data_IF_773685620737
#
_entry.id   IF_773685620737
#
_cell.length_a   1.000
_cell.length_b   1.000
_cell.length_c   1.000
_cell.angle_alpha   90.00
_cell.angle_beta   90.00
_cell.angle_gamma   90.00
#
_symmetry.space_group_name_H-M   'P 1'
#
loop_
_entity.id
_entity.type
_entity.pdbx_description
1 polymer ?
#
# COMPACT_ATOMS: atom_id res chain seq x y z
N UNK A 1 25.39 -16.78 -29.10
CA UNK A 1 26.70 -16.21 -28.78
C UNK A 1 26.62 -14.42 -28.34
N UNK A 2 26.31 -14.29 -27.21
CA UNK A 2 25.79 -12.98 -26.37
C UNK A 2 27.23 -11.89 -27.46
N UNK A 3 26.30 -11.42 -28.42
CA UNK A 3 27.02 -10.32 -28.87
C UNK A 3 27.60 -9.09 -28.11
N UNK A 4 29.24 -9.13 -28.12
CA UNK A 4 29.76 -8.11 -26.97
C UNK A 4 30.18 -6.21 -28.06
N UNK A 5 29.61 -6.34 -28.94
CA UNK A 5 29.57 -4.77 -29.15
C UNK A 5 28.24 -4.52 -29.36
N UNK A 6 28.32 -3.08 -27.88
CA UNK A 6 27.59 -2.18 -27.34
C UNK A 6 26.76 -1.32 -28.59
N UNK A 7 27.73 -1.02 -29.79
CA UNK A 7 27.28 -0.11 -30.95
C UNK A 7 25.88 -0.53 -31.22
N UNK A 8 25.20 -1.27 -31.82
CA UNK A 8 23.97 -2.01 -32.64
C UNK A 8 22.63 -1.33 -31.30
N UNK A 9 23.38 -1.73 -30.29
CA UNK A 9 22.10 -1.48 -28.77
C UNK A 9 22.26 0.25 -28.48
N UNK A 10 23.11 0.96 -28.50
CA UNK A 10 23.45 2.20 -28.71
C UNK A 10 22.57 3.43 -29.56
N UNK A 11 22.85 2.96 -30.86
CA UNK A 11 22.14 2.92 -31.97
C UNK A 11 21.03 2.82 -31.97
N UNK A 12 19.95 1.59 -31.30
CA UNK A 12 18.76 1.34 -31.25
C UNK A 12 18.08 2.37 -30.15
N UNK A 13 18.76 2.46 -29.38
CA UNK A 13 18.10 3.10 -28.52
C UNK A 13 18.16 4.70 -28.55
N UNK A 14 18.80 5.84 -28.81
CA UNK A 14 19.66 6.74 -29.86
C UNK A 14 18.11 6.92 -31.17
N UNK A 15 17.79 6.15 -31.75
CA UNK A 15 16.48 6.15 -32.70
C UNK A 15 15.36 5.81 -32.05
N UNK A 16 14.86 5.49 -31.10
CA UNK A 16 13.82 5.07 -29.94
C UNK A 16 13.82 6.73 -29.25
N UNK A 17 14.72 7.14 -29.13
CA UNK A 17 14.79 8.32 -27.57
C UNK A 17 14.28 9.47 -28.89
N UNK A 18 15.16 9.86 -30.31
CA UNK A 18 14.62 10.46 -31.52
C UNK A 18 13.20 10.55 -31.74
N UNK A 19 12.74 9.29 -31.98
CA UNK A 19 11.31 8.84 -32.58
C UNK A 19 10.22 9.40 -31.77
N UNK A 20 10.74 8.77 -30.21
CA UNK A 20 9.96 9.05 -29.30
C UNK A 20 9.59 10.57 -28.78
N UNK A 21 10.72 11.40 -29.10
CA UNK A 21 11.05 13.01 -29.09
C UNK A 21 9.96 13.46 -29.64
N UNK A 22 10.63 12.83 -31.13
CA UNK A 22 9.56 13.51 -32.20
C UNK A 22 7.84 13.16 -32.35
N UNK A 23 7.77 12.01 -31.99
CA UNK A 23 6.53 12.01 -31.65
C UNK A 23 5.47 13.08 -30.38
N UNK A 24 6.39 13.12 -29.34
CA UNK A 24 5.90 13.88 -28.41
C UNK A 24 5.55 15.05 -28.68
N UNK A 25 6.89 16.07 -29.16
CA UNK A 25 7.04 17.39 -30.17
C UNK A 25 5.59 17.24 -31.24
N UNK A 26 5.66 16.80 -32.07
CA UNK A 26 4.25 16.76 -32.79
C UNK A 26 2.84 16.82 -32.42
N UNK A 27 2.64 15.87 -31.35
CA UNK A 27 1.52 15.47 -30.62
C UNK A 27 0.86 16.30 -29.64
N UNK A 28 2.30 16.74 -29.22
CA UNK A 28 1.93 17.99 -27.46
C UNK A 28 0.97 19.35 -27.82
N UNK A 29 0.95 19.89 -28.86
CA UNK A 29 0.45 21.39 -29.34
C UNK A 29 -1.22 21.05 -29.80
N UNK A 30 -1.62 19.41 -30.20
CA UNK A 30 -3.35 19.59 -30.68
C UNK A 30 -3.67 18.18 -29.14
N UNK A 31 -2.84 17.80 -28.57
CA UNK A 31 -3.55 16.63 -27.47
C UNK A 31 -4.28 17.75 -26.62
N UNK A 32 -5.91 16.95 -26.54
CA UNK A 32 -6.89 18.16 -25.31
C UNK A 32 -6.20 17.23 -23.53
N UNK A 33 -5.34 15.88 -24.10
CA UNK A 33 -5.75 15.09 -23.11
C UNK A 33 -4.27 15.60 -21.82
N UNK A 34 -2.83 16.76 -22.54
CA UNK A 34 -2.25 17.70 -21.68
C UNK A 34 -2.07 18.92 -22.13
N UNK A 35 -2.24 19.77 -20.98
CA UNK A 35 -1.68 21.37 -21.05
C UNK A 35 -0.59 21.59 -20.25
N UNK A 36 0.02 22.48 -21.15
CA UNK A 36 1.34 22.95 -20.93
C UNK A 36 1.09 24.37 -19.93
N UNK A 37 1.14 24.67 -18.40
CA UNK A 37 0.97 25.33 -17.63
C UNK A 37 1.90 26.53 -17.42
N UNK A 38 1.28 27.88 -17.84
CA UNK A 38 2.73 29.20 -18.01
C UNK A 38 3.19 28.88 -16.49
N UNK A 39 2.53 28.73 -15.26
CA UNK A 39 3.28 29.21 -14.12
C UNK A 39 2.93 27.83 -12.73
N UNK A 40 3.92 27.89 -12.08
CA UNK A 40 4.22 27.02 -11.03
C UNK A 40 5.29 26.10 -11.03
N UNK A 41 5.49 25.42 -10.19
CA UNK A 41 6.33 24.12 -10.43
C UNK A 41 6.08 22.71 -11.34
N UNK A 42 4.88 22.74 -11.43
CA UNK A 42 4.31 21.54 -12.50
C UNK A 42 3.92 21.98 -13.75
N UNK A 43 4.68 22.12 -14.57
CA UNK A 43 4.19 22.46 -16.17
C UNK A 43 3.41 22.08 -17.12
N UNK A 44 3.04 20.60 -16.61
CA UNK A 44 2.44 19.72 -17.51
C UNK A 44 1.08 19.10 -16.54
N UNK A 45 0.40 19.37 -17.10
CA UNK A 45 -0.88 19.23 -16.45
C UNK A 45 -1.95 17.83 -17.45
N UNK A 46 -2.28 16.76 -17.09
CA UNK A 46 -3.31 16.04 -17.33
C UNK A 46 -4.54 15.38 -17.64
N UNK A 47 -5.31 15.47 -18.06
CA UNK A 47 -6.68 15.80 -18.00
C UNK A 47 -7.02 14.10 -17.43
N UNK A 48 -7.60 14.78 -16.11
CA UNK A 48 -8.43 12.87 -15.24
C UNK A 48 -8.66 12.25 -16.24
N UNK A 49 -8.85 11.11 -16.20
CA UNK A 49 -9.40 10.01 -16.85
C UNK A 49 -10.79 10.18 -16.67
N UNK A 50 -11.42 9.60 -17.60
CA UNK A 50 -13.32 9.64 -17.53
C UNK A 50 -13.52 8.30 -16.88
N UNK A 51 -15.07 8.70 -16.13
CA UNK A 51 -15.06 7.96 -15.24
C UNK A 51 -15.38 6.35 -16.17
N UNK A 52 -14.94 5.29 -16.21
CA UNK A 52 -15.31 4.16 -16.26
C UNK A 52 -16.52 3.73 -15.83
N UNK A 53 -17.40 3.34 -17.01
CA UNK A 53 -18.72 2.39 -16.93
C UNK A 53 -18.44 1.81 -15.54
N UNK A 54 -20.05 1.51 -14.48
CA UNK A 54 -19.68 0.19 -13.73
C UNK A 54 -19.99 -1.00 -14.17
N UNK A 55 -19.09 -1.87 -13.80
CA UNK A 55 -18.56 -3.05 -14.14
C UNK A 55 -20.34 -4.01 -14.15
N UNK A 56 -20.60 -4.30 -15.10
CA UNK A 56 -22.45 -5.43 -14.79
C UNK A 56 -21.77 -6.04 -13.34
N UNK A 57 -20.70 -6.75 -12.93
CA UNK A 57 -21.02 -8.03 -12.11
C UNK A 57 -20.43 -6.83 -10.77
N UNK A 58 -20.01 -5.61 -10.58
CA UNK A 58 -19.84 -5.05 -9.29
C UNK A 58 -20.67 -4.95 -8.53
N UNK A 59 -21.96 -5.02 -8.85
CA UNK A 59 -23.21 -5.53 -7.70
C UNK A 59 -23.11 -6.13 -7.15
N UNK A 60 -22.96 -7.83 -7.90
CA UNK A 60 -23.29 -8.77 -7.36
C UNK A 60 -21.77 -9.30 -6.88
N UNK A 61 -20.81 -8.72 -6.67
CA UNK A 61 -19.39 -8.86 -6.33
C UNK A 61 -19.78 -8.38 -4.67
N UNK A 62 -20.11 -7.45 -4.82
CA UNK A 62 -20.32 -6.52 -3.82
C UNK A 62 -21.51 -6.99 -3.12
N UNK A 63 -22.33 -8.04 -3.73
CA UNK A 63 -23.36 -8.66 -2.56
C UNK A 63 -22.71 -9.96 -1.97
N UNK A 64 -21.92 -10.53 -2.90
CA UNK A 64 -20.82 -12.00 -2.38
C UNK A 64 -20.15 -11.41 -1.56
N UNK A 65 -19.52 -10.82 -1.58
CA UNK A 65 -18.56 -9.94 -0.23
C UNK A 65 -19.36 -9.49 0.85
N UNK A 66 -20.23 -9.34 0.80
CA UNK A 66 -21.08 -8.79 1.73
C UNK A 66 -21.77 -10.06 2.80
N UNK A 67 -22.09 -11.24 1.56
CA UNK A 67 -22.63 -12.36 2.02
C UNK A 67 -21.43 -13.06 3.05
N UNK A 68 -20.52 -13.34 1.95
CA UNK A 68 -19.47 -14.58 2.49
C UNK A 68 -18.73 -13.79 4.12
N UNK A 69 -18.45 -12.43 3.67
CA UNK A 69 -18.05 -11.83 4.80
C UNK A 69 -18.61 -10.80 5.52
N UNK A 70 -19.91 -11.71 5.92
CA UNK A 70 -20.66 -10.89 7.27
C UNK A 70 -20.53 -10.69 8.49
N UNK A 71 -20.34 -9.05 8.84
CA UNK A 71 -20.61 -8.02 10.11
C UNK A 71 -18.77 -8.80 11.01
N UNK A 72 -18.53 -9.40 10.64
CA UNK A 72 -16.67 -9.96 11.08
C UNK A 72 -16.01 -8.86 10.66
N UNK A 73 -15.83 -7.55 11.96
CA UNK A 73 -14.47 -6.72 11.44
C UNK A 73 -13.04 -7.28 10.84
N UNK A 74 -12.60 -6.70 9.96
CA UNK A 74 -11.25 -7.04 9.20
C UNK A 74 -10.55 -6.83 10.95
N UNK A 75 -10.74 -5.77 11.94
CA UNK A 75 -9.83 -5.60 12.61
C UNK A 75 -9.98 -6.73 13.74
N UNK A 76 -11.77 -7.08 14.24
CA UNK A 76 -11.77 -8.73 14.79
C UNK A 76 -10.47 -9.83 14.17
N UNK A 77 -11.24 -9.83 12.99
CA UNK A 77 -10.04 -11.04 12.06
C UNK A 77 -8.41 -11.06 12.45
N UNK A 78 -8.08 -9.99 12.66
CA UNK A 78 -6.57 -9.39 12.62
C UNK A 78 -6.04 -9.37 14.07
N UNK A 79 -7.12 -9.26 15.19
CA UNK A 79 -7.06 -9.48 16.37
C UNK A 79 -7.06 -10.98 16.70
N UNK A 80 -8.12 -11.87 15.97
CA UNK A 80 -7.97 -13.29 16.60
C UNK A 80 -6.78 -13.98 15.87
N UNK A 81 -6.03 -13.36 14.95
CA UNK A 81 -5.38 -14.06 13.96
C UNK A 81 -3.85 -14.01 15.03
N UNK A 82 -3.76 -12.77 15.39
CA UNK A 82 -2.32 -12.64 16.62
C UNK A 82 -2.63 -12.96 17.80
N UNK A 83 -4.21 -13.46 18.17
CA UNK A 83 -4.24 -14.49 19.67
C UNK A 83 -3.45 -16.02 19.43
N UNK A 84 -4.04 -16.25 18.02
CA UNK A 84 -3.66 -17.50 17.73
C UNK A 84 -2.51 -17.68 17.35
N UNK A 85 -1.70 -17.01 16.62
CA UNK A 85 -0.25 -16.91 15.84
C UNK A 85 0.68 -16.41 16.23
N UNK A 86 0.31 -14.84 17.42
CA UNK A 86 1.32 -14.15 17.62
C UNK A 86 2.48 -13.47 17.27
N UNK A 87 1.70 -13.29 15.39
CA UNK A 87 2.44 -12.66 14.39
C UNK A 87 2.91 -10.50 14.90
N UNK A 88 2.31 -10.55 15.68
CA UNK A 88 3.30 -9.39 16.10
C UNK A 88 4.42 -8.85 16.88
N UNK A 89 4.99 -10.50 17.10
CA UNK A 89 6.15 -10.55 17.42
C UNK A 89 7.17 -10.58 16.82
N UNK A 90 6.43 -10.18 15.27
CA UNK A 90 7.80 -9.58 14.25
C UNK A 90 8.26 -8.45 14.24
N UNK A 91 7.51 -7.41 15.05
CA UNK A 91 7.57 -6.36 15.16
C UNK A 91 8.24 -5.73 16.02
N UNK A 92 9.48 -6.10 16.69
CA UNK A 92 10.55 -5.97 17.56
C UNK A 92 11.53 -5.18 17.38
N UNK A 93 11.80 -4.24 17.84
CA UNK A 93 12.83 -3.54 17.49
C UNK A 93 14.31 -3.34 18.71
N UNK A 94 15.11 -3.29 18.18
CA UNK A 94 17.09 -3.76 19.26
C UNK A 94 16.57 -3.10 20.64
N UNK A 95 15.64 -1.79 20.51
CA UNK A 95 15.82 -1.15 21.50
C UNK A 95 14.45 -0.91 22.36
N UNK A 96 13.79 -1.86 22.05
CA UNK A 96 12.42 -1.95 22.49
C UNK A 96 12.18 -2.33 24.28
N UNK A 97 13.33 -3.12 24.39
CA UNK A 97 13.03 -3.60 25.74
C UNK A 97 12.41 -2.98 26.73
N UNK A 98 12.59 -2.01 27.73
CA UNK A 98 12.56 -1.32 28.89
C UNK A 98 11.35 -0.26 28.68
N UNK A 99 10.33 0.20 27.97
CA UNK A 99 9.86 1.40 28.10
C UNK A 99 7.53 0.94 27.68
N UNK A 100 7.51 0.04 27.00
CA UNK A 100 6.50 -0.18 26.66
C UNK A 100 6.09 -1.41 26.72
N UNK A 101 4.54 -1.65 27.72
CA UNK A 101 4.14 -3.31 27.87
C UNK A 101 3.49 -3.73 26.55
N UNK A 102 3.64 -5.05 26.39
CA UNK A 102 3.89 -5.68 25.47
C UNK A 102 2.35 -5.50 25.13
N UNK A 103 1.42 -5.47 26.24
CA UNK A 103 -0.17 -5.94 25.47
C UNK A 103 -0.69 -4.43 24.79
N UNK A 104 -0.18 -3.35 25.43
CA UNK A 104 -0.36 -1.76 24.91
C UNK A 104 0.31 -1.59 23.29
N UNK A 105 2.02 -2.30 23.17
CA UNK A 105 2.21 -2.40 21.54
C UNK A 105 1.43 -2.95 21.19
N UNK A 106 1.32 -4.43 21.18
CA UNK A 106 0.17 -5.46 20.26
C UNK A 106 -1.16 -4.70 19.61
N UNK A 107 -1.81 -4.25 21.26
CA UNK A 107 -2.90 -3.09 20.63
C UNK A 107 -2.50 -1.76 19.52
N UNK A 108 -2.03 -1.09 19.90
CA UNK A 108 -1.29 -0.26 19.05
C UNK A 108 -0.82 -0.93 17.36
N UNK A 109 -0.32 -1.92 17.67
CA UNK A 109 0.42 -2.65 16.26
C UNK A 109 -0.95 -2.77 15.54
N UNK A 110 -2.13 -3.70 15.97
CA UNK A 110 -3.19 -3.98 15.08
C UNK A 110 -3.73 -2.86 14.93
N UNK A 111 -4.05 -1.89 15.31
CA UNK A 111 -4.34 -0.43 15.12
C UNK A 111 -3.73 0.01 13.22
N UNK A 112 -3.10 0.38 14.14
CA UNK A 112 -1.93 0.54 13.15
C UNK A 112 -1.88 -0.21 11.46
N UNK A 113 -1.45 -1.63 11.44
CA UNK A 113 -2.21 -2.25 10.56
C UNK A 113 -3.37 -2.49 9.77
N UNK A 114 -4.29 -2.38 11.17
CA UNK A 114 -5.97 -1.82 10.69
C UNK A 114 -5.75 -0.83 9.65
N UNK A 115 -5.28 0.00 9.88
CA UNK A 115 -5.25 1.69 9.42
C UNK A 115 -4.52 1.59 8.27
N UNK A 116 -3.71 1.26 7.82
CA UNK A 116 -2.64 1.15 6.71
C UNK A 116 -3.17 0.08 5.80
N UNK A 117 -3.55 -1.24 6.26
CA UNK A 117 -4.19 -2.20 5.35
C UNK A 117 -5.42 -1.65 4.83
N UNK A 118 -6.15 -0.95 5.60
CA UNK A 118 -8.01 -0.69 4.68
C UNK A 118 -7.71 0.70 4.36
N UNK A 119 -6.71 1.28 4.43
CA UNK A 119 -6.06 2.92 3.61
C UNK A 119 -7.21 3.45 4.19
N UNK A 120 -8.19 3.01 5.51
CA UNK A 120 -9.07 4.25 6.24
C UNK A 120 -7.91 5.76 6.99
N UNK A 121 -6.50 5.14 7.49
CA UNK A 121 -5.50 5.71 8.14
C UNK A 121 -5.90 5.57 9.26
N UNK A 122 -4.43 6.24 9.93
CA UNK A 122 -4.61 6.12 11.73
C UNK A 122 -5.42 7.13 12.32
N UNK A 123 -5.88 8.51 11.61
CA UNK A 123 -6.69 9.23 12.47
C UNK A 123 -8.11 9.00 12.19
N UNK A 124 -9.19 8.22 11.41
CA UNK A 124 -10.31 7.49 11.23
C UNK A 124 -10.26 6.28 12.24
N UNK A 125 -9.16 5.71 12.61
CA UNK A 125 -9.05 3.84 13.44
C UNK A 125 -9.45 4.27 14.85
N UNK A 126 -9.31 5.92 14.91
CA UNK A 126 -8.89 6.53 16.42
C UNK A 126 -10.46 6.54 16.82
N UNK A 127 -11.31 7.00 15.83
CA UNK A 127 -12.55 7.38 15.70
C UNK A 127 -13.59 6.69 16.60
N UNK A 128 -13.85 6.42 17.63
CA UNK A 128 -14.38 5.34 18.69
C UNK A 128 -13.54 5.30 20.44
N UNK A 129 -12.04 5.55 19.84
CA UNK A 129 -11.21 5.00 21.26
C UNK A 129 -10.48 6.26 22.04
N UNK A 130 -10.45 6.62 23.03
CA UNK A 130 -10.03 7.72 24.42
C UNK A 130 -8.96 6.70 24.35
N UNK A 131 -7.99 5.82 24.62
CA UNK A 131 -7.38 5.77 25.07
C UNK A 131 -5.96 6.07 24.52
N UNK A 132 -5.67 5.90 23.35
CA UNK A 132 -4.74 5.92 22.55
C UNK A 132 -4.69 7.42 21.67
N UNK A 133 -3.89 8.20 21.58
CA UNK A 133 -3.53 9.18 20.38
C UNK A 133 -3.26 9.11 19.52
N UNK A 134 -3.39 9.75 18.46
CA UNK A 134 -2.66 9.78 17.32
C UNK A 134 -1.25 9.58 17.32
N UNK A 135 -0.33 10.86 17.89
CA UNK A 135 1.13 10.68 18.11
C UNK A 135 1.34 9.37 18.77
N UNK A 136 0.63 8.33 19.53
CA UNK A 136 1.70 7.25 19.76
C UNK A 136 1.46 5.90 18.59
N UNK A 137 -0.07 6.25 18.18
CA UNK A 137 0.11 5.19 16.63
C UNK A 137 1.47 6.07 16.10
N UNK A 138 1.42 6.88 15.47
CA UNK A 138 2.03 7.55 14.57
C UNK A 138 3.39 7.27 14.93
N UNK A 139 3.93 7.36 16.55
CA UNK A 139 5.41 6.74 16.46
C UNK A 139 5.48 5.28 16.62
N UNK A 140 4.53 4.60 16.64
CA UNK A 140 4.20 3.17 16.95
C UNK A 140 4.23 2.61 15.37
N UNK A 141 3.62 3.05 14.21
CA UNK A 141 4.23 2.86 13.05
C UNK A 141 5.48 3.29 12.16
N UNK A 142 5.97 4.64 12.73
CA UNK A 142 7.20 4.59 12.31
C UNK A 142 8.43 3.78 13.39
N UNK A 143 8.37 3.18 14.43
CA UNK A 143 9.21 2.32 14.92
C UNK A 143 9.41 1.30 14.75
N UNK A 144 8.07 0.46 14.81
CA UNK A 144 7.97 -0.76 14.64
C UNK A 144 7.80 -1.78 13.32
N UNK A 145 6.88 -0.83 12.40
CA UNK A 145 6.58 -0.91 11.46
C UNK A 145 7.48 -0.77 10.02
N UNK A 146 8.32 -1.95 10.07
CA UNK A 146 9.76 -1.75 9.25
C UNK A 146 8.64 -2.68 7.87
N UNK A 147 9.60 -2.43 6.64
CA UNK A 147 9.61 -3.36 5.27
C UNK A 147 9.98 -4.78 5.71
N UNK A 148 11.09 -5.28 6.87
CA UNK A 148 11.68 -6.74 7.10
C UNK A 148 10.40 -7.15 7.91
N UNK A 149 10.26 -6.39 9.42
CA UNK A 149 9.02 -6.84 10.06
C UNK A 149 7.68 -7.31 9.49
N UNK A 150 7.38 -6.45 8.87
CA UNK A 150 6.07 -6.67 8.02
C UNK A 150 6.05 -8.42 6.89
N UNK A 151 7.47 -8.31 6.42
CA UNK A 151 7.77 -9.47 5.76
C UNK A 151 7.33 -10.59 6.04
N UNK A 152 8.14 -10.51 7.68
CA UNK A 152 7.95 -11.48 8.19
C UNK A 152 6.79 -11.83 9.05
N UNK A 153 5.83 -10.96 9.46
CA UNK A 153 4.88 -11.16 10.01
C UNK A 153 3.44 -12.25 8.98
N UNK A 154 3.89 -11.49 7.37
CA UNK A 154 3.05 -11.94 6.58
C UNK A 154 3.85 -13.75 6.72
N UNK A 155 5.37 -13.73 6.02
CA UNK A 155 5.83 -15.45 6.33
C UNK A 155 5.02 -15.84 7.35
N UNK A 156 5.16 -15.44 8.79
CA UNK A 156 4.19 -16.35 10.27
C UNK A 156 2.50 -16.25 10.03
N UNK A 157 1.79 -15.60 9.45
CA UNK A 157 0.71 -15.66 8.69
C UNK A 157 0.12 -16.73 7.59
N UNK A 158 1.03 -16.91 6.39
CA UNK A 158 1.27 -17.97 5.43
C UNK A 158 1.62 -19.05 5.84
N UNK A 159 2.70 -19.19 7.04
CA UNK A 159 2.60 -20.30 7.22
C UNK A 159 2.19 -21.41 8.54
N UNK A 160 1.16 -20.34 9.12
CA UNK A 160 0.30 -20.89 9.62
C UNK A 160 -1.10 -21.42 8.73
N UNK A 161 -1.54 -20.60 8.20
CA UNK A 161 -2.80 -20.99 6.92
C UNK A 161 -2.29 -22.26 6.64
N UNK A 162 -1.16 -22.74 5.92
CA UNK A 162 -0.53 -23.71 5.46
C UNK A 162 -0.94 -24.50 6.53
N UNK A 163 -0.30 -24.89 8.07
CA UNK A 163 -0.29 -25.86 8.59
C UNK A 163 -1.83 -26.22 8.73
N UNK A 164 -3.04 -25.25 9.05
CA UNK A 164 -4.56 -25.70 9.49
C UNK A 164 -4.51 -27.26 8.14
N UNK A 165 -5.10 -28.16 8.95
CA UNK A 165 -5.39 -29.49 8.27
C UNK A 165 -5.90 -29.15 7.04
#
# INVERSE_FOLDING_TARGET
KLTTDAAPLVDSLKRAMTEGLSMLNGGMPGNEKVRILQRGPHRLSVTPLDAQLEPVNLTALKQEVAARWASTGLLDVLKETEIRIGFTEAFQTAASRETLDRAELQRRLLLCLYGLGTNAGLKRVLAGDTQITYKELLYTRRRFIEKASMRNAIVRVVNAIFAVP
#
